data_IF_751467102444
#
_entry.id   IF_751467102444
#
_cell.length_a   1.000
_cell.length_b   1.000
_cell.length_c   1.000
_cell.angle_alpha   90.00
_cell.angle_beta   90.00
_cell.angle_gamma   90.00
#
_symmetry.space_group_name_H-M   'P 1'
#
loop_
_entity.id
_entity.type
_entity.pdbx_description
1 polymer ?
#
# COMPACT_ATOMS: atom_id res chain seq x y z
N UNK A 1 12.28 7.03 11.28
CA UNK A 1 10.75 7.04 10.79
C UNK A 1 9.41 7.71 11.41
N UNK A 2 10.00 9.62 10.97
CA UNK A 2 8.91 10.26 11.51
C UNK A 2 8.10 10.99 10.20
N UNK A 3 9.06 12.20 9.42
CA UNK A 3 8.54 12.90 8.61
C UNK A 3 7.05 12.41 7.67
N UNK A 4 7.25 11.07 7.12
CA UNK A 4 6.05 11.11 6.26
C UNK A 4 4.89 10.26 7.33
N UNK A 5 5.23 9.64 8.53
CA UNK A 5 4.25 9.18 9.04
C UNK A 5 3.20 10.28 10.12
N UNK A 6 4.06 11.16 10.39
CA UNK A 6 3.19 12.44 10.77
C UNK A 6 2.16 13.27 9.36
N UNK A 7 2.74 13.12 8.40
CA UNK A 7 2.33 13.58 7.68
C UNK A 7 1.02 12.68 7.10
N UNK A 8 0.72 11.49 7.06
CA UNK A 8 -0.58 10.50 7.12
C UNK A 8 -1.22 10.91 8.40
N UNK A 9 -0.30 11.04 9.70
CA UNK A 9 -1.42 11.42 10.72
C UNK A 9 -2.43 12.94 10.67
N UNK A 10 -1.29 13.80 10.32
CA UNK A 10 -2.32 15.30 9.82
C UNK A 10 -3.04 15.18 9.06
N UNK A 11 -3.07 14.55 7.82
CA UNK A 11 -3.92 14.22 6.41
C UNK A 11 -4.84 13.48 7.16
N UNK A 12 -5.19 12.23 7.53
CA UNK A 12 -6.03 11.10 7.79
C UNK A 12 -6.64 11.90 8.90
N UNK A 13 -6.16 12.22 10.01
CA UNK A 13 -6.98 13.31 11.17
C UNK A 13 -7.96 14.18 10.72
N UNK A 14 -7.49 15.00 9.93
CA UNK A 14 -8.11 15.94 9.06
C UNK A 14 -9.23 15.37 8.86
N UNK A 15 -9.40 14.61 7.84
CA UNK A 15 -10.52 13.68 7.06
C UNK A 15 -11.70 12.69 8.28
N UNK A 16 -11.13 12.37 9.21
CA UNK A 16 -11.42 11.37 10.16
C UNK A 16 -12.28 12.61 11.36
N UNK A 17 -11.79 13.91 11.66
CA UNK A 17 -12.49 15.00 12.15
C UNK A 17 -13.56 15.51 11.20
N UNK A 18 -13.89 14.86 10.19
CA UNK A 18 -15.00 15.67 9.55
C UNK A 18 -16.34 14.67 9.65
N UNK A 19 -16.26 13.45 10.06
CA UNK A 19 -16.98 12.52 10.84
C UNK A 19 -18.27 11.80 9.96
N UNK A 20 -17.47 11.62 7.95
CA UNK A 20 -18.40 11.02 7.00
C UNK A 20 -19.17 10.14 7.27
N UNK A 21 -18.98 9.05 8.66
CA UNK A 21 -19.25 8.39 8.85
C UNK A 21 -20.67 8.73 9.56
N UNK A 22 -20.96 9.88 10.18
CA UNK A 22 -22.03 10.30 10.44
C UNK A 22 -22.98 10.97 9.75
N UNK A 23 -22.68 10.90 8.22
CA UNK A 23 -23.80 11.43 6.79
C UNK A 23 -24.88 10.18 6.95
N UNK A 24 -25.97 10.83 6.62
CA UNK A 24 -27.11 10.08 6.32
C UNK A 24 -27.10 9.18 5.28
N UNK A 25 -26.56 9.56 4.21
CA UNK A 25 -26.02 8.07 3.19
C UNK A 25 -24.98 7.30 3.39
N UNK A 26 -24.20 7.34 4.65
CA UNK A 26 -23.10 6.21 5.30
C UNK A 26 -23.18 5.54 6.24
N UNK A 27 -24.20 6.62 6.82
CA UNK A 27 -25.05 5.30 8.20
C UNK A 27 -25.27 4.30 7.82
N UNK A 28 -25.12 3.32 8.71
CA UNK A 28 -25.36 2.00 8.63
C UNK A 28 -24.54 0.98 7.58
N UNK A 29 -23.34 1.81 6.63
CA UNK A 29 -22.84 1.14 5.66
C UNK A 29 -21.09 1.44 6.52
N UNK A 30 -20.30 0.62 5.41
CA UNK A 30 -18.55 0.63 5.91
C UNK A 30 -18.46 2.17 5.18
N UNK A 31 -17.18 2.94 5.47
CA UNK A 31 -16.67 3.93 5.54
C UNK A 31 -15.07 3.99 5.56
N UNK A 32 -14.74 4.11 3.88
CA UNK A 32 -13.07 4.34 3.68
C UNK A 32 -12.69 5.24 2.94
N UNK A 33 -11.64 5.56 3.62
CA UNK A 33 -10.40 7.04 2.78
C UNK A 33 -9.67 6.25 1.72
N UNK A 34 -9.57 6.53 0.56
CA UNK A 34 -8.77 6.21 -0.57
C UNK A 34 -7.16 7.44 -0.06
N UNK A 35 -6.41 7.27 -0.31
CA UNK A 35 -5.59 7.96 0.15
C UNK A 35 -4.19 7.75 -0.97
N UNK A 36 -3.72 8.73 -1.91
CA UNK A 36 -2.25 8.36 -2.69
C UNK A 36 -1.08 9.35 -2.13
N UNK A 37 0.35 9.17 -2.14
CA UNK A 37 1.21 10.16 -1.66
C UNK A 37 1.75 10.54 -2.98
N UNK A 38 1.42 12.36 -2.73
CA UNK A 38 2.61 12.49 -3.24
C UNK A 38 3.16 14.33 -2.86
N UNK A 39 3.49 13.81 -1.50
CA UNK A 39 3.74 14.61 -0.03
C UNK A 39 5.14 15.36 -0.80
N UNK A 40 6.10 14.45 -1.33
CA UNK A 40 7.65 15.34 -1.42
C UNK A 40 7.86 14.33 -3.06
N UNK A 41 9.02 14.42 -3.23
CA UNK A 41 9.94 13.86 -4.83
C UNK A 41 9.61 12.24 -4.25
N UNK A 42 9.23 11.82 -5.14
CA UNK A 42 9.30 10.51 -4.81
C UNK A 42 8.49 9.31 -3.74
N UNK A 43 7.82 10.53 -3.18
CA UNK A 43 7.04 9.84 -1.61
C UNK A 43 6.65 8.52 -2.03
N UNK A 44 5.94 7.96 -3.08
CA UNK A 44 5.29 7.20 -3.58
C UNK A 44 6.42 5.73 -3.25
N UNK A 45 7.72 5.80 -3.35
CA UNK A 45 8.60 4.92 -3.14
C UNK A 45 9.04 4.51 -2.08
N UNK A 46 8.66 5.37 -1.21
CA UNK A 46 9.37 5.26 0.13
C UNK A 46 8.76 5.15 1.27
N UNK A 47 7.26 6.02 1.44
CA UNK A 47 6.57 7.13 2.70
C UNK A 47 5.89 5.20 2.82
N UNK A 48 5.07 4.39 1.95
CA UNK A 48 4.59 3.31 2.31
C UNK A 48 4.89 2.42 3.90
N UNK A 49 5.76 1.73 4.03
CA UNK A 49 5.90 1.52 5.42
C UNK A 49 5.50 2.56 6.49
N UNK A 50 5.92 3.71 6.44
CA UNK A 50 5.34 5.09 7.37
C UNK A 50 3.83 4.73 7.69
N UNK A 51 3.02 4.18 6.67
CA UNK A 51 1.73 4.40 6.55
C UNK A 51 1.39 3.58 7.47
N UNK A 52 1.82 1.84 7.15
CA UNK A 52 1.37 1.07 7.91
C UNK A 52 1.77 1.05 9.50
N UNK A 53 2.63 1.57 9.60
CA UNK A 53 3.63 1.67 10.97
C UNK A 53 2.30 2.75 11.70
N UNK A 54 2.06 4.12 11.09
CA UNK A 54 0.90 4.47 11.81
C UNK A 54 -0.44 3.66 12.13
N UNK A 55 -0.97 3.27 10.99
CA UNK A 55 -1.90 2.61 11.27
C UNK A 55 -2.07 1.60 11.95
N UNK A 56 -1.03 0.34 11.78
CA UNK A 56 -1.44 -0.52 12.97
C UNK A 56 -0.55 -0.35 14.37
N UNK A 57 0.67 0.61 14.27
CA UNK A 57 1.18 1.44 15.63
C UNK A 57 2.69 -0.28 16.10
N UNK A 58 2.95 -0.61 14.35
CA UNK A 58 4.63 -1.26 14.22
C UNK A 58 4.40 -1.48 13.20
N UNK A 59 5.83 -1.60 13.20
CA UNK A 59 7.13 -1.76 11.91
C UNK A 59 7.93 -3.09 12.16
N UNK A 60 8.29 -3.42 11.32
CA UNK A 60 9.29 -4.53 11.19
C UNK A 60 10.65 -4.32 11.57
N UNK A 61 11.09 -5.09 11.79
CA UNK A 61 12.55 -4.89 12.23
C UNK A 61 13.31 -6.24 12.05
N UNK A 62 14.40 -6.23 11.15
CA UNK A 62 15.35 -7.16 11.08
C UNK A 62 16.18 -7.87 12.06
N UNK A 63 16.06 -8.57 12.76
CA UNK A 63 16.75 -8.71 14.07
C UNK A 63 17.65 -10.05 13.98
N UNK A 64 18.80 -10.35 14.85
CA UNK A 64 19.59 -11.93 14.52
C UNK A 64 18.98 -12.88 15.82
N UNK A 65 18.35 -13.48 15.78
CA UNK A 65 17.70 -14.37 16.73
C UNK A 65 18.49 -15.97 16.76
N UNK A 66 19.40 -15.73 17.33
CA UNK A 66 20.12 -17.45 17.74
C UNK A 66 21.59 -18.10 16.19
N UNK A 67 21.69 -16.89 15.62
CA UNK A 67 22.56 -16.55 14.55
C UNK A 67 21.64 -16.98 13.07
N UNK A 68 19.84 -16.45 13.50
CA UNK A 68 19.00 -16.61 12.46
C UNK A 68 18.31 -15.37 12.14
N UNK A 69 18.85 -14.83 10.76
CA UNK A 69 17.99 -13.08 10.57
C UNK A 69 16.24 -13.61 10.47
N UNK A 70 15.93 -12.67 11.27
CA UNK A 70 13.97 -12.89 11.50
C UNK A 70 13.42 -11.24 11.49
N UNK A 71 12.32 -11.20 10.91
CA UNK A 71 11.29 -10.12 10.80
C UNK A 71 10.87 -10.06 12.10
N UNK A 72 10.98 -9.19 13.40
CA UNK A 72 10.27 -8.91 14.54
C UNK A 72 9.68 -8.22 14.42
N UNK A 73 8.37 -7.92 15.06
CA UNK A 73 7.38 -6.32 15.24
C UNK A 73 8.13 -6.30 16.01
N UNK A 74 7.99 -4.67 15.94
CA UNK A 74 8.23 -3.94 16.92
C UNK A 74 7.54 -2.38 17.09
N UNK A 75 7.11 -2.64 18.45
CA UNK A 75 5.43 -1.47 18.78
C UNK A 75 5.99 -0.36 19.01
N UNK A 76 5.30 0.51 18.38
CA UNK A 76 5.29 2.48 18.46
C UNK A 76 4.25 2.87 19.03
N UNK A 77 4.29 3.34 19.97
CA UNK A 77 3.53 4.23 20.81
C UNK A 77 3.50 5.70 20.47
N UNK A 78 4.17 6.36 19.82
CA UNK A 78 4.13 7.27 19.45
C UNK A 78 4.83 7.97 18.13
N UNK A 79 4.63 8.58 17.45
CA UNK A 79 5.62 9.09 16.19
C UNK A 79 6.92 9.87 16.59
N UNK A 80 7.76 10.53 16.09
CA UNK A 80 8.56 11.16 15.98
C UNK A 80 8.27 12.45 15.58
N UNK A 81 7.84 13.29 16.62
CA UNK A 81 7.36 14.41 16.13
C UNK A 81 7.41 15.19 17.31
N UNK A 82 7.51 16.54 17.52
CA UNK A 82 7.38 17.19 19.18
C UNK A 82 6.28 17.07 19.98
N UNK A 83 5.06 16.77 19.54
CA UNK A 83 3.81 16.62 20.13
C UNK A 83 3.23 15.34 20.82
N UNK A 84 4.95 14.32 20.60
CA UNK A 84 4.40 12.53 20.97
C UNK A 84 2.99 12.27 20.43
N UNK A 85 2.59 12.43 19.18
CA UNK A 85 1.62 12.18 18.52
C UNK A 85 1.44 10.38 18.72
N UNK A 86 0.01 10.23 19.18
CA UNK A 86 0.20 8.54 18.63
C UNK A 86 -0.06 7.76 17.81
N UNK A 87 0.89 7.03 17.73
CA UNK A 87 1.07 5.85 16.66
C UNK A 87 -0.11 4.60 17.23
N UNK A 88 -0.81 4.04 15.81
CA UNK A 88 -1.58 3.15 16.03
C UNK A 88 -3.46 3.55 15.92
N UNK A 89 -3.36 3.92 14.57
CA UNK A 89 -4.62 4.51 14.49
C UNK A 89 -6.00 3.48 14.44
N UNK A 90 -5.54 1.65 14.14
CA UNK A 90 -6.22 1.03 14.04
C UNK A 90 -6.13 -0.10 15.61
N UNK A 91 -5.59 0.61 16.46
CA UNK A 91 -5.02 -0.19 17.80
C UNK A 91 -6.52 -0.07 18.77
N UNK A 92 -7.62 0.94 18.77
CA UNK A 92 -8.54 0.90 19.66
C UNK A 92 -9.71 1.52 18.74
N UNK A 93 -10.71 1.52 19.54
CA UNK A 93 -11.97 1.21 18.75
C UNK A 93 -12.76 2.58 18.99
N UNK A 94 -11.48 4.46 18.90
CA UNK A 94 -11.95 5.51 19.00
C UNK A 94 -12.50 5.83 17.19
N UNK A 95 -11.88 5.24 16.74
CA UNK A 95 -12.05 5.31 14.95
C UNK A 95 -12.67 4.24 14.47
N UNK A 96 -13.96 3.90 15.59
CA UNK A 96 -14.52 2.22 15.05
C UNK A 96 -15.66 2.85 13.94
N UNK A 97 -16.18 4.13 13.42
CA UNK A 97 -16.78 4.55 12.15
C UNK A 97 -15.36 4.76 11.04
N UNK A 98 -14.58 4.61 10.94
CA UNK A 98 -13.56 4.27 9.46
C UNK A 98 -13.44 3.38 9.53
N UNK A 99 -13.81 2.00 8.33
CA UNK A 99 -13.71 0.85 8.06
C UNK A 99 -12.03 0.55 7.21
N UNK A 100 -11.43 1.63 6.66
CA UNK A 100 -10.03 0.88 5.99
C UNK A 100 -9.93 2.39 5.70
N UNK A 101 -8.80 2.01 5.26
CA UNK A 101 -7.72 2.62 4.42
C UNK A 101 -7.25 2.30 2.97
N UNK A 102 -8.11 2.51 1.63
CA UNK A 102 -7.27 2.33 0.55
C UNK A 102 -6.22 3.03 0.26
N UNK A 103 -5.08 2.46 -0.04
CA UNK A 103 -4.07 3.36 -0.27
C UNK A 103 -3.21 2.53 -1.84
N UNK A 104 -2.45 3.74 -2.24
CA UNK A 104 -1.59 3.51 -3.48
C UNK A 104 -0.62 4.30 -3.85
N UNK A 105 0.76 3.83 -4.12
CA UNK A 105 1.64 4.53 -4.32
C UNK A 105 1.39 4.33 -5.82
N UNK A 106 0.65 3.80 -6.89
CA UNK A 106 0.79 3.68 -7.65
C UNK A 106 -0.26 4.93 -9.18
N UNK A 107 -0.57 5.67 -8.17
CA UNK A 107 -1.51 6.71 -8.86
C UNK A 107 -1.12 7.83 -9.64
N UNK A 108 -0.45 7.41 -10.77
CA UNK A 108 0.67 8.00 -11.57
C UNK A 108 0.12 8.12 -13.47
N UNK A 109 0.64 8.88 -13.92
CA UNK A 109 0.15 9.21 -14.99
C UNK A 109 0.98 8.28 -15.97
N UNK A 110 2.32 8.13 -15.53
CA UNK A 110 3.37 6.73 -15.90
C UNK A 110 2.44 5.22 -15.63
N UNK A 111 1.77 5.17 -14.85
CA UNK A 111 0.99 4.01 -14.49
C UNK A 111 -0.33 3.88 -15.50
N UNK A 112 -0.61 4.54 -15.76
CA UNK A 112 -1.48 4.62 -16.93
C UNK A 112 -1.49 4.68 -18.47
N UNK A 113 0.22 5.31 -18.62
CA UNK A 113 1.16 4.52 -19.62
C UNK A 113 0.87 3.47 -20.02
N UNK A 114 1.24 2.53 -18.80
CA UNK A 114 2.11 0.93 -18.90
C UNK A 114 0.84 0.17 -18.75
N UNK A 115 -0.20 0.78 -18.13
CA UNK A 115 -1.96 -0.41 -18.22
C UNK A 115 -2.49 -0.07 -19.46
N UNK A 116 -2.21 0.86 -20.22
CA UNK A 116 -2.94 1.04 -21.73
C UNK A 116 -2.09 0.43 -22.71
N UNK A 117 -0.97 0.41 -22.77
CA UNK A 117 -0.01 -0.17 -23.86
C UNK A 117 0.37 -1.34 -23.41
N UNK A 118 -0.05 -2.20 -21.84
CA UNK A 118 -0.32 -3.50 -22.01
C UNK A 118 -1.85 -4.30 -22.03
N UNK A 119 -2.37 -3.53 -21.97
CA UNK A 119 -4.19 -3.81 -22.09
C UNK A 119 -4.38 -3.55 -24.31
N UNK A 120 -3.94 -3.01 -24.76
CA UNK A 120 -4.09 -2.26 -26.01
C UNK A 120 -2.97 -2.80 -27.02
N UNK A 121 -1.96 -2.86 -26.54
CA UNK A 121 -0.55 -3.81 -27.14
C UNK A 121 -0.37 -2.76 -28.27
N UNK A 122 -0.58 -1.51 -28.22
CA UNK A 122 -0.50 -0.29 -28.99
C UNK A 122 1.03 0.31 -28.39
N UNK A 123 1.98 0.20 -29.51
CA UNK A 123 2.86 1.09 -29.52
C UNK A 123 3.04 2.54 -29.69
N UNK A 124 3.05 3.02 -28.82
CA UNK A 124 2.77 4.55 -28.48
C UNK A 124 4.56 5.25 -28.69
N UNK A 125 5.27 4.28 -29.44
CA UNK A 125 6.54 5.41 -30.42
C UNK A 125 7.47 5.86 -28.57
N UNK A 126 7.55 5.03 -28.00
CA UNK A 126 8.28 5.16 -26.41
C UNK A 126 8.48 3.82 -25.78
N UNK A 127 9.47 3.76 -25.23
CA UNK A 127 9.93 3.09 -24.49
C UNK A 127 9.65 3.29 -23.21
N UNK A 128 8.87 1.99 -22.14
CA UNK A 128 8.80 1.92 -21.26
C UNK A 128 9.39 0.80 -20.45
N UNK A 129 9.80 1.82 -19.56
CA UNK A 129 10.82 0.55 -18.20
C UNK A 129 10.43 0.82 -17.10
N UNK A 130 9.65 -0.43 -16.38
CA UNK A 130 9.30 -0.17 -15.01
C UNK A 130 10.58 -0.95 -13.98
N UNK A 131 11.01 -0.27 -13.36
CA UNK A 131 11.93 -0.28 -12.35
C UNK A 131 10.90 -0.36 -10.73
N UNK A 132 11.27 -1.50 -9.72
CA UNK A 132 10.92 -1.54 -8.86
C UNK A 132 11.55 -2.93 -7.91
N UNK A 133 10.37 -3.11 -6.79
CA UNK A 133 10.40 -4.41 -5.87
C UNK A 133 9.13 -5.45 -6.14
N UNK A 134 9.24 -6.98 -5.81
CA UNK A 134 8.11 -7.32 -6.04
C UNK A 134 8.04 -7.87 -4.70
N UNK A 135 6.87 -7.85 -4.21
CA UNK A 135 6.94 -8.58 -2.74
C UNK A 135 7.34 -9.93 -2.40
N UNK A 136 8.58 -10.68 -1.92
CA UNK A 136 8.76 -12.41 -2.04
C UNK A 136 7.83 -13.01 -1.00
N UNK A 137 7.02 -13.67 -1.09
CA UNK A 137 6.34 -14.41 -0.46
C UNK A 137 6.99 -15.79 0.26
N UNK A 138 7.98 -15.77 -0.34
CA UNK A 138 8.79 -17.41 0.02
C UNK A 138 8.94 -17.19 2.10
N UNK A 139 8.62 -17.96 2.84
CA UNK A 139 9.20 -17.90 3.84
C UNK A 139 10.16 -17.51 4.88
N UNK A 140 10.16 -16.42 5.76
CA UNK A 140 11.46 -16.45 5.63
C UNK A 140 12.15 -15.25 5.11
N UNK A 141 12.53 -14.96 3.61
CA UNK A 141 13.02 -14.04 3.66
C UNK A 141 12.41 -12.65 3.91
N UNK A 142 13.42 -11.66 3.95
CA UNK A 142 13.27 -10.21 4.48
C UNK A 142 13.18 -8.93 3.55
N UNK A 143 13.87 -9.17 1.90
CA UNK A 143 13.82 -8.79 1.13
C UNK A 143 13.04 -8.71 -0.07
N UNK A 144 12.55 -7.86 -0.92
CA UNK A 144 11.79 -8.19 -2.15
C UNK A 144 12.95 -8.41 -3.41
N UNK A 145 11.90 -9.12 -4.28
CA UNK A 145 12.39 -9.18 -5.56
C UNK A 145 12.54 -7.93 -6.27
N UNK A 146 13.96 -7.50 -6.92
CA UNK A 146 14.59 -5.76 -7.77
C UNK A 146 13.95 -6.12 -9.10
N UNK A 147 13.47 -5.47 -9.96
CA UNK A 147 12.81 -5.73 -11.20
C UNK A 147 13.11 -4.66 -11.88
N UNK A 148 13.41 -5.32 -13.16
CA UNK A 148 13.76 -3.77 -14.31
C UNK A 148 13.22 -3.98 -15.74
N UNK A 149 12.39 -3.81 -16.03
CA UNK A 149 11.25 -4.69 -17.02
C UNK A 149 10.97 -3.30 -18.29
N UNK A 150 11.40 -3.67 -19.48
CA UNK A 150 10.29 -3.39 -20.34
C UNK A 150 8.85 -3.59 -20.68
N UNK A 151 8.07 -2.87 -20.52
CA UNK A 151 6.70 -3.00 -20.38
C UNK A 151 6.16 -3.67 -21.31
N UNK A 152 6.86 -3.66 -22.72
CA UNK A 152 6.44 -4.62 -23.59
C UNK A 152 7.24 -5.76 -23.51
N UNK A 153 7.80 -6.08 -22.64
CA UNK A 153 8.51 -7.57 -23.12
C UNK A 153 7.39 -8.58 -22.29
N UNK A 154 7.46 -9.93 -23.33
CA UNK A 154 6.56 -10.77 -22.84
C UNK A 154 7.49 -11.18 -21.41
N UNK A 155 8.08 -11.00 -20.42
CA UNK A 155 8.41 -11.03 -19.19
C UNK A 155 7.49 -10.27 -18.15
N UNK A 156 7.44 -8.76 -18.60
CA UNK A 156 6.29 -7.85 -17.86
C UNK A 156 4.84 -8.74 -18.20
N UNK A 157 4.77 -9.04 -19.25
CA UNK A 157 3.15 -9.39 -19.55
C UNK A 157 2.96 -10.27 -18.54
N UNK A 158 3.68 -11.55 -18.54
CA UNK A 158 3.92 -12.62 -17.50
C UNK A 158 3.74 -12.64 -16.28
N UNK A 159 3.65 -11.32 -16.01
CA UNK A 159 3.68 -11.05 -14.27
C UNK A 159 2.35 -10.93 -13.70
N UNK A 160 1.38 -11.08 -14.66
CA UNK A 160 -0.07 -11.58 -13.85
C UNK A 160 -0.93 -12.28 -14.64
N UNK A 161 -1.48 -13.01 -14.36
CA UNK A 161 -2.73 -14.39 -15.13
C UNK A 161 -2.94 -13.75 -16.38
N UNK A 162 -3.95 -12.43 -16.79
CA UNK A 162 -4.13 -11.91 -17.71
C UNK A 162 -3.67 -11.14 -18.62
N UNK A 163 -2.21 -11.34 -18.87
CA UNK A 163 -0.85 -10.98 -19.80
C UNK A 163 -0.86 -9.28 -19.52
N UNK A 164 -1.35 -8.60 -18.64
CA UNK A 164 -1.84 -7.34 -18.62
C UNK A 164 -1.49 -6.59 -17.09
N UNK A 165 -0.64 -5.66 -17.01
CA UNK A 165 -1.21 -4.64 -15.46
C UNK A 165 -1.97 -4.09 -15.03
N UNK A 166 -2.74 -5.14 -14.27
CA UNK A 166 -3.99 -4.66 -13.65
C UNK A 166 -4.22 -3.20 -13.28
N UNK A 167 -5.04 -2.33 -13.04
CA UNK A 167 -5.49 -0.95 -12.60
C UNK A 167 -5.14 -1.76 -11.02
N UNK A 168 -5.47 -2.44 -10.47
CA UNK A 168 -5.16 -2.92 -8.98
C UNK A 168 -3.95 -3.02 -8.86
N UNK A 169 -2.89 -3.18 -9.72
CA UNK A 169 -1.60 -3.45 -9.33
C UNK A 169 -1.31 -1.74 -8.17
N UNK A 170 -0.37 -2.41 -7.25
CA UNK A 170 -0.02 -1.33 -6.22
C UNK A 170 -1.60 -1.04 -5.87
N UNK A 171 -2.60 -1.18 -5.64
CA UNK A 171 -4.01 -1.22 -4.29
C UNK A 171 -3.93 -1.63 -3.37
N UNK A 172 -4.23 -1.27 -1.87
CA UNK A 172 -3.34 -2.19 -1.21
C UNK A 172 -4.90 -1.29 0.15
N UNK A 173 -5.34 -2.03 0.66
CA UNK A 173 -6.28 -2.12 1.59
C UNK A 173 -6.25 -2.22 3.12
N UNK A 174 -5.79 -1.53 3.96
CA UNK A 174 -5.27 -1.61 5.23
C UNK A 174 -6.73 -1.59 6.25
N UNK A 175 -7.04 -2.87 6.88
CA UNK A 175 -8.76 -3.00 7.55
C UNK A 175 -8.37 -2.24 8.75
N UNK A 176 -9.56 -1.48 9.52
CA UNK A 176 -9.43 -1.50 11.01
C UNK A 176 -10.41 -2.36 11.38
N UNK A 177 -9.62 -3.09 12.21
CA UNK A 177 -10.23 -4.53 13.38
C UNK A 177 -11.38 -3.89 14.25
N UNK A 178 -11.60 -3.10 14.46
CA UNK A 178 -12.38 -2.11 15.64
C UNK A 178 -13.59 -1.49 14.68
N UNK A 179 -13.69 -1.82 13.19
CA UNK A 179 -14.84 -1.40 12.58
C UNK A 179 -15.79 -1.20 12.96
N UNK A 180 -16.76 -0.64 13.01
CA UNK A 180 -18.20 -0.85 13.36
C UNK A 180 -19.30 -1.95 12.17
N UNK A 181 -18.51 -1.38 10.82
CA UNK A 181 -19.32 -1.46 9.66
C UNK A 181 -17.95 -1.91 9.04
N UNK A 182 -17.83 -3.33 9.15
CA UNK A 182 -16.36 -3.41 8.28
C UNK A 182 -15.99 -3.32 6.80
N UNK A 183 -14.77 -2.77 6.21
CA UNK A 183 -15.10 -2.76 4.62
C UNK A 183 -14.99 -3.98 4.01
N UNK A 184 -15.94 -4.28 2.90
CA UNK A 184 -16.14 -5.58 2.26
C UNK A 184 -14.72 -5.87 1.68
N UNK A 185 -14.61 -7.13 1.36
CA UNK A 185 -13.09 -7.40 0.69
C UNK A 185 -13.56 -7.33 -0.74
N UNK A 186 -14.60 -7.86 -1.21
CA UNK A 186 -15.44 -7.82 -2.55
C UNK A 186 -15.60 -6.70 -3.27
N UNK A 187 -15.49 -5.40 -2.43
CA UNK A 187 -16.02 -4.32 -3.11
C UNK A 187 -14.46 -4.10 -4.08
N UNK A 188 -13.09 -3.98 -3.88
CA UNK A 188 -11.92 -4.02 -4.26
C UNK A 188 -10.93 -5.62 -4.17
N UNK A 189 -11.59 -6.54 -4.89
CA UNK A 189 -11.50 -7.90 -4.79
C UNK A 189 -9.84 -8.10 -5.25
N UNK A 190 -8.94 -7.59 -6.18
CA UNK A 190 -8.07 -7.56 -6.40
C UNK A 190 -6.94 -6.74 -5.71
N UNK A 191 -7.13 -5.49 -5.10
CA UNK A 191 -5.81 -5.15 -4.10
C UNK A 191 -5.47 -5.97 -3.06
N UNK A 192 -4.13 -5.70 -2.31
CA UNK A 192 -3.38 -6.40 -1.48
C UNK A 192 -4.24 -5.82 0.10
N UNK A 193 -4.71 -7.04 0.80
CA UNK A 193 -5.51 -6.06 2.02
C UNK A 193 -4.61 -6.71 3.07
N UNK A 194 -4.84 -5.35 3.95
CA UNK A 194 -3.88 -5.98 5.47
C UNK A 194 -5.31 -6.01 6.35
N UNK A 195 -5.09 -7.23 7.36
CA UNK A 195 -5.53 -7.24 8.42
C UNK A 195 -4.78 -7.70 9.29
N UNK A 196 -5.43 -6.93 10.79
CA UNK A 196 -4.79 -7.28 12.23
C UNK A 196 -5.62 -8.60 12.38
N UNK A 197 -4.80 -9.92 12.97
CA UNK A 197 -5.55 -11.38 13.13
C UNK A 197 -3.87 -12.05 14.02
N UNK A 198 -4.91 -12.49 15.58
CA UNK A 198 -4.01 -12.97 16.58
C UNK A 198 -2.73 -12.59 16.47
N UNK A 199 -2.94 -11.33 16.83
CA UNK A 199 -2.02 -10.24 17.01
C UNK A 199 -0.86 -9.93 15.84
N UNK A 200 -1.09 -10.15 14.98
CA UNK A 200 -0.30 -10.18 13.49
C UNK A 200 -1.07 -9.37 12.81
N UNK A 201 -0.01 -9.13 11.79
CA UNK A 201 -0.40 -8.36 10.23
C UNK A 201 -0.33 -9.39 9.57
N UNK A 202 -1.97 -9.75 8.67
CA UNK A 202 -1.64 -10.84 7.43
C UNK A 202 -2.19 -10.13 6.63
N UNK A 203 -1.32 -10.22 5.03
CA UNK A 203 -1.70 -9.69 3.53
C UNK A 203 -2.54 -11.00 3.36
N UNK A 204 -3.31 -10.71 2.49
CA UNK A 204 -4.11 -11.36 1.97
C UNK A 204 -4.44 -10.71 0.22
N UNK A 205 -3.29 -11.29 -0.76
CA UNK A 205 -3.51 -11.08 -1.92
C UNK A 205 -4.08 -11.37 -3.14
N UNK A 206 -4.49 -11.01 -4.20
CA UNK A 206 -5.58 -11.66 -5.26
C UNK A 206 -4.52 -11.98 -6.05
N UNK A 207 -3.37 -11.07 -6.74
CA UNK A 207 -2.48 -11.40 -7.53
C UNK A 207 -1.42 -11.90 -6.61
N UNK A 208 -0.32 -13.17 -7.18
CA UNK A 208 0.72 -13.42 -6.61
C UNK A 208 1.74 -12.40 -6.85
N UNK A 209 2.11 -11.59 -8.06
CA UNK A 209 2.96 -10.82 -8.03
C UNK A 209 2.28 -9.16 -7.24
N UNK A 210 3.17 -8.82 -6.50
CA UNK A 210 2.70 -7.86 -5.59
C UNK A 210 3.56 -6.74 -5.97
N UNK A 211 3.52 -5.78 -6.27
CA UNK A 211 4.85 -4.63 -6.35
C UNK A 211 4.40 -3.56 -5.23
N UNK A 212 5.74 -4.00 -4.46
CA UNK A 212 5.86 -2.90 -3.00
C UNK A 212 5.97 -1.65 -3.26
N UNK A 213 6.64 -1.47 -4.29
CA UNK A 213 6.93 0.24 -5.06
C UNK A 213 7.81 -0.07 -6.36
N UNK A 214 7.31 1.14 -7.29
CA UNK A 214 8.47 1.18 -8.33
C UNK A 214 8.24 2.44 -9.15
N UNK A 215 9.24 2.54 -9.96
CA UNK A 215 8.78 4.36 -10.75
C UNK A 215 9.21 3.59 -12.42
N UNK A 216 8.93 4.97 -13.52
CA UNK A 216 8.78 4.08 -14.96
C UNK A 216 9.72 5.03 -15.30
N UNK A 217 10.72 5.01 -16.28
CA UNK A 217 11.19 5.86 -17.03
C UNK A 217 11.19 5.22 -18.50
N UNK A 218 10.40 6.58 -19.13
CA UNK A 218 9.99 6.74 -20.20
C UNK A 218 10.93 7.10 -21.33
N UNK A 219 11.24 6.34 -22.31
CA UNK A 219 12.02 7.22 -23.27
C UNK A 219 12.06 7.06 -24.80
N UNK A 220 12.63 8.08 -25.44
CA UNK A 220 11.61 7.31 -27.02
C UNK A 220 12.76 6.48 -27.80
N UNK A 221 11.82 5.74 -28.47
CA UNK A 221 12.13 4.42 -29.30
C UNK A 221 13.55 5.06 -29.87
N UNK A 222 14.60 4.05 -30.12
CA UNK A 222 15.43 4.14 -30.70
C UNK A 222 14.65 3.69 -32.23
#
# INVERSE_FOLDING_TARGET
>A
MGGAAVRFHKTLRSKIDRRYDKYSHVQGQPFAIALADFHAPGSMMWSREALITYLYGEYAEVQNLDGVQAAVSVAVQALLDNEGTPAGLFRSGENDGLSAIVFSNGCTIAKFGRVMQTMSGIDYGFTRTRVGMIFDRTPGVLEGIPFCLDVSSREYQELWPQRYEPWSAELEVFHNPFATYPFPRNVLPEAQHWFRRDGSIVCEAFYETSVLWSETHVTNKK
#
